data_IF_527121429750
#
_entry.id   IF_527121429750
#
_cell.length_a   1.000
_cell.length_b   1.000
_cell.length_c   1.000
_cell.angle_alpha   90.00
_cell.angle_beta   90.00
_cell.angle_gamma   90.00
#
_symmetry.space_group_name_H-M   'P 1'
#
loop_
_entity.id
_entity.type
_entity.pdbx_description
1 polymer ?
#
# COMPACT_ATOMS: atom_id res chain seq x y z
N UNK A 1 -31.96 16.35 0.67
CA UNK A 1 -32.20 15.12 1.09
C UNK A 1 -32.10 14.19 2.54
N UNK A 2 -32.91 14.43 3.64
CA UNK A 2 -33.23 13.96 4.94
C UNK A 2 -32.96 12.23 4.52
N UNK A 3 -31.68 11.70 4.90
CA UNK A 3 -31.54 10.37 5.26
C UNK A 3 -31.97 10.23 6.76
N UNK A 4 -33.08 9.43 6.75
CA UNK A 4 -33.81 8.83 7.60
C UNK A 4 -33.33 7.36 7.91
N UNK A 5 -32.70 7.07 8.94
CA UNK A 5 -32.46 5.01 9.27
C UNK A 5 -30.60 5.14 9.57
N UNK A 6 -30.93 4.49 9.84
CA UNK A 6 -29.12 3.58 9.93
C UNK A 6 -27.82 4.40 9.28
N UNK A 7 -28.16 4.59 8.35
CA UNK A 7 -27.08 6.09 7.74
C UNK A 7 -27.36 7.48 8.44
N UNK A 8 -28.21 7.69 8.56
CA UNK A 8 -27.81 9.54 9.18
C UNK A 8 -27.09 9.44 9.77
N UNK A 9 -26.75 8.43 10.84
CA UNK A 9 -25.49 8.94 11.81
C UNK A 9 -24.07 8.89 11.09
N UNK A 10 -24.28 8.88 9.60
CA UNK A 10 -22.62 9.02 9.08
C UNK A 10 -22.58 10.27 8.23
N UNK A 11 -23.59 10.55 8.00
CA UNK A 11 -23.96 12.40 7.14
C UNK A 11 -22.42 13.19 7.82
N UNK A 12 -22.03 13.68 7.36
CA UNK A 12 -20.74 14.27 7.50
C UNK A 12 -19.39 13.73 8.04
N UNK A 13 -19.64 12.73 8.11
CA UNK A 13 -18.29 11.60 7.89
C UNK A 13 -17.76 11.16 6.78
N UNK A 14 -16.04 10.81 7.13
CA UNK A 14 -15.49 10.51 6.01
C UNK A 14 -16.06 9.03 5.31
N UNK A 15 -15.57 9.08 4.36
CA UNK A 15 -15.53 7.53 3.74
C UNK A 15 -14.83 6.44 4.66
N UNK A 16 -15.39 5.13 4.70
CA UNK A 16 -15.41 3.87 4.91
C UNK A 16 -14.22 3.74 4.32
N UNK A 17 -13.30 2.63 5.12
CA UNK A 17 -12.28 1.96 3.89
C UNK A 17 -11.73 2.74 2.89
N UNK A 18 -11.82 4.20 3.14
CA UNK A 18 -10.89 4.60 2.21
C UNK A 18 -9.65 5.88 2.75
N UNK A 19 -8.92 5.93 2.63
CA UNK A 19 -7.25 6.97 2.94
C UNK A 19 -8.00 8.10 2.11
N UNK A 20 -7.94 9.27 3.32
CA UNK A 20 -8.18 10.79 2.83
C UNK A 20 -6.89 10.98 2.09
N UNK A 21 -6.06 10.93 1.94
CA UNK A 21 -4.49 11.44 1.38
C UNK A 21 -3.77 9.97 0.91
N UNK A 22 -3.56 10.29 -0.58
CA UNK A 22 -2.50 9.09 -0.61
C UNK A 22 -1.45 9.57 -1.59
N UNK A 23 -0.36 9.56 -1.44
CA UNK A 23 0.70 10.06 -2.07
C UNK A 23 1.66 8.71 -2.77
N UNK A 24 1.92 8.82 -4.08
CA UNK A 24 3.68 7.93 -4.17
C UNK A 24 4.63 8.75 -4.93
N UNK A 25 6.15 8.37 -4.67
CA UNK A 25 6.69 8.90 -5.14
C UNK A 25 8.07 7.72 -5.96
N UNK A 26 8.43 7.82 -6.93
CA UNK A 26 9.41 6.98 -7.49
C UNK A 26 10.48 7.61 -8.30
N UNK A 27 11.83 7.03 -8.02
CA UNK A 27 12.96 7.58 -9.03
C UNK A 27 13.53 6.71 -8.97
N UNK A 28 14.21 6.83 -10.52
CA UNK A 28 15.47 5.66 -10.93
C UNK A 28 16.58 6.59 -10.80
N UNK A 29 17.80 6.10 -11.42
CA UNK A 29 19.18 6.55 -12.08
C UNK A 29 19.77 5.49 -12.91
N UNK A 30 20.34 5.31 -14.01
CA UNK A 30 21.07 4.77 -14.37
C UNK A 30 22.73 5.62 -14.53
N UNK A 31 23.57 4.29 -14.37
CA UNK A 31 24.75 4.29 -14.39
C UNK A 31 25.84 4.35 -15.46
N UNK A 32 25.24 4.50 -16.52
CA UNK A 32 25.48 4.46 -18.08
C UNK A 32 26.97 5.28 -18.30
N UNK A 33 26.76 6.84 -17.60
CA UNK A 33 27.77 7.85 -18.07
C UNK A 33 28.52 7.58 -16.76
N UNK A 34 28.73 7.26 -15.95
CA UNK A 34 29.36 6.86 -14.57
C UNK A 34 30.68 5.84 -15.04
N UNK A 35 30.51 4.81 -16.73
CA UNK A 35 31.14 3.54 -16.96
C UNK A 35 30.37 2.10 -16.55
N UNK A 36 29.54 2.10 -15.62
CA UNK A 36 28.87 1.18 -15.50
C UNK A 36 27.44 0.88 -16.33
N UNK A 37 27.84 0.71 -17.64
CA UNK A 37 26.61 0.30 -18.72
C UNK A 37 25.62 -0.47 -17.98
N UNK A 38 24.51 -0.72 -18.39
CA UNK A 38 23.17 -0.84 -17.81
C UNK A 38 22.73 -1.27 -16.45
N UNK A 39 23.41 -1.08 -15.86
CA UNK A 39 23.34 -0.42 -13.91
C UNK A 39 22.37 0.13 -13.64
N UNK A 40 21.77 -0.14 -13.49
CA UNK A 40 20.16 1.09 -12.57
C UNK A 40 20.02 0.72 -11.35
N UNK A 41 19.40 1.63 -10.81
CA UNK A 41 19.02 1.77 -9.61
C UNK A 41 18.20 2.57 -8.77
N UNK A 42 17.04 2.19 -7.90
CA UNK A 42 15.76 3.00 -7.70
C UNK A 42 14.88 2.77 -6.54
N UNK A 43 14.02 3.62 -6.28
CA UNK A 43 13.29 3.25 -5.06
C UNK A 43 11.78 3.71 -5.17
N UNK A 44 11.40 4.00 -4.20
CA UNK A 44 9.76 5.00 -4.25
C UNK A 44 9.69 4.57 -2.54
N UNK A 45 8.72 5.64 -2.66
CA UNK A 45 7.51 5.57 -1.29
C UNK A 45 6.24 5.68 -1.55
N UNK A 46 5.66 5.15 -1.10
CA UNK A 46 3.71 5.15 -0.77
C UNK A 46 3.67 5.62 0.57
N UNK A 47 2.69 6.60 0.62
CA UNK A 47 2.10 7.27 1.69
C UNK A 47 0.45 6.47 1.84
N UNK A 48 0.08 6.16 2.84
CA UNK A 48 -1.52 6.30 2.88
C UNK A 48 -1.74 6.98 3.95
N UNK A 49 -2.76 7.85 4.05
CA UNK A 49 -3.44 8.69 4.94
C UNK A 49 -3.88 7.80 6.04
N UNK A 50 -4.37 8.00 7.34
CA UNK A 50 -5.33 7.36 8.31
C UNK A 50 -6.28 7.62 7.55
N UNK A 51 -7.38 6.69 7.97
CA UNK A 51 -8.49 5.92 7.25
C UNK A 51 -9.64 5.52 8.39
N UNK A 52 -10.89 5.28 8.38
CA UNK A 52 -12.03 4.66 8.95
C UNK A 52 -12.32 3.30 8.29
N UNK A 53 -11.91 2.65 9.38
CA UNK A 53 -12.48 0.83 8.58
C UNK A 53 -14.17 0.69 9.26
N UNK A 54 -14.76 1.33 9.50
CA UNK A 54 -16.03 1.43 9.89
C UNK A 54 -16.40 1.62 10.63
N UNK A 55 -17.92 2.36 10.96
CA UNK A 55 -18.62 3.47 11.85
C UNK A 55 -19.49 2.39 12.57
N UNK A 56 -20.08 2.77 13.54
CA UNK A 56 -20.87 2.23 14.34
C UNK A 56 -22.16 2.51 13.57
N UNK A 57 -23.23 1.35 13.12
CA UNK A 57 -24.34 2.55 13.16
C UNK A 57 -25.43 2.16 14.01
N UNK A 58 -25.61 1.31 15.01
CA UNK A 58 -26.55 1.19 16.00
C UNK A 58 -25.63 1.66 17.47
N UNK A 59 -26.19 1.84 18.93
CA UNK A 59 -25.88 2.53 19.59
C UNK A 59 -25.46 0.49 20.86
N UNK A 60 -24.64 0.52 21.07
CA UNK A 60 -23.98 -0.72 21.92
C UNK A 60 -24.16 -0.24 23.38
N UNK A 61 -23.46 -0.60 24.31
CA UNK A 61 -23.52 -0.53 25.35
C UNK A 61 -22.36 0.48 25.88
N UNK A 62 -21.49 -0.07 25.66
CA UNK A 62 -20.02 0.43 25.10
C UNK A 62 -20.04 1.78 24.21
N UNK A 63 -20.30 1.44 23.35
CA UNK A 63 -19.92 2.09 21.63
C UNK A 63 -21.16 2.59 21.39
N UNK A 64 -21.18 4.23 20.82
CA UNK A 64 -22.10 5.14 20.81
C UNK A 64 -22.37 4.66 18.97
N UNK A 65 -23.43 5.04 18.81
CA UNK A 65 -23.58 4.79 17.06
C UNK A 65 -22.70 6.15 16.50
N UNK A 66 -21.99 5.95 15.05
CA UNK A 66 -21.39 6.98 14.75
C UNK A 66 -19.67 6.53 15.29
N UNK A 67 -19.40 6.16 16.44
CA UNK A 67 -18.41 6.05 16.65
C UNK A 67 -17.13 5.64 15.67
N UNK A 68 -15.94 5.85 15.04
CA UNK A 68 -15.41 4.92 13.87
C UNK A 68 -14.38 4.28 14.50
N UNK A 69 -13.68 3.70 13.49
CA UNK A 69 -12.37 2.67 13.82
C UNK A 69 -11.47 3.47 12.90
N UNK A 70 -10.43 4.29 13.30
CA UNK A 70 -9.34 4.74 12.68
C UNK A 70 -8.11 3.82 12.39
N UNK A 71 -7.80 3.99 11.50
CA UNK A 71 -6.08 3.13 11.68
C UNK A 71 -5.01 4.56 11.09
N UNK A 72 -4.19 4.02 11.31
CA UNK A 72 -2.83 4.91 11.41
C UNK A 72 -2.83 5.31 9.89
N UNK A 73 -1.80 6.38 9.97
CA UNK A 73 -1.20 6.74 8.28
C UNK A 73 0.09 5.60 8.22
N UNK A 74 0.74 5.45 7.19
CA UNK A 74 1.50 4.49 6.65
C UNK A 74 2.42 4.93 5.63
N UNK A 75 3.64 4.74 5.63
CA UNK A 75 4.49 5.29 4.56
C UNK A 75 5.34 3.94 4.30
N UNK A 76 5.62 3.36 3.11
CA UNK A 76 6.33 2.61 2.66
C UNK A 76 7.32 2.28 1.36
N UNK A 77 8.54 1.86 2.03
CA UNK A 77 9.83 2.08 0.71
C UNK A 77 9.61 0.47 0.20
N UNK A 78 9.84 0.80 -1.39
CA UNK A 78 10.45 0.06 -1.77
C UNK A 78 11.84 0.43 -2.90
N UNK A 79 12.86 -0.53 -3.11
CA UNK A 79 13.96 -0.42 -3.61
C UNK A 79 13.77 -1.34 -4.79
N UNK A 80 14.90 -1.65 -6.02
CA UNK A 80 15.13 -2.16 -6.67
C UNK A 80 17.01 -2.07 -7.16
N UNK A 81 17.54 -3.08 -7.85
CA UNK A 81 18.41 -2.98 -8.73
C UNK A 81 18.61 -3.66 -9.65
N UNK A 82 18.96 -2.93 -10.82
CA UNK A 82 18.90 -3.86 -12.00
C UNK A 82 19.97 -3.80 -13.03
N UNK A 83 20.26 -4.90 -13.72
CA UNK A 83 21.62 -4.56 -14.06
C UNK A 83 21.58 -5.61 -15.65
N UNK A 84 21.50 -4.72 -16.79
CA UNK A 84 21.33 -5.18 -18.12
C UNK A 84 22.94 -5.52 -18.63
N UNK A 85 22.92 -6.86 -19.30
CA UNK A 85 24.42 -7.40 -20.08
C UNK A 85 23.86 -8.23 -20.81
N UNK A 86 25.17 -8.38 -21.89
CA UNK A 86 25.03 -9.29 -22.77
C UNK A 86 25.82 -10.68 -22.19
N UNK A 87 25.38 -12.41 -22.37
CA UNK A 87 25.95 -13.58 -22.23
C UNK A 87 25.43 -14.00 -23.41
N UNK A 88 27.03 -14.28 -24.02
CA UNK A 88 26.74 -15.54 -25.27
C UNK A 88 26.12 -15.01 -26.12
N UNK A 89 26.25 -13.87 -26.20
CA UNK A 89 25.82 -12.83 -27.49
C UNK A 89 24.22 -12.35 -27.06
N UNK A 90 23.29 -13.04 -25.87
CA UNK A 90 21.74 -13.13 -26.28
C UNK A 90 21.65 -11.43 -24.53
N UNK A 91 20.64 -10.65 -25.14
CA UNK A 91 20.47 -9.54 -23.91
C UNK A 91 20.24 -10.09 -22.75
N UNK A 92 20.66 -10.11 -21.63
CA UNK A 92 20.30 -10.52 -20.27
C UNK A 92 20.00 -9.14 -19.42
N UNK A 93 18.91 -9.77 -18.56
CA UNK A 93 18.46 -8.51 -17.60
C UNK A 93 18.51 -9.27 -16.05
N UNK A 94 19.52 -8.88 -15.06
CA UNK A 94 18.98 -8.86 -13.57
C UNK A 94 17.97 -8.04 -12.72
N UNK A 95 17.46 -8.62 -12.10
CA UNK A 95 16.94 -7.28 -11.39
C UNK A 95 16.40 -7.88 -9.64
N UNK A 96 16.73 -7.29 -8.65
CA UNK A 96 16.54 -7.47 -7.24
C UNK A 96 15.75 -6.38 -6.88
N UNK A 97 14.45 -6.68 -6.22
CA UNK A 97 13.61 -5.88 -6.21
C UNK A 97 13.27 -6.21 -4.31
N UNK A 98 12.89 -5.23 -3.96
CA UNK A 98 12.68 -5.50 -2.11
C UNK A 98 11.31 -4.44 -2.14
N UNK A 99 10.48 -5.10 -1.84
CA UNK A 99 9.17 -4.34 -1.34
C UNK A 99 8.60 -4.03 0.20
N UNK A 100 8.27 -3.03 0.70
CA UNK A 100 8.41 -2.83 2.02
C UNK A 100 9.48 -3.01 2.78
N UNK A 101 10.67 -2.41 2.37
CA UNK A 101 11.83 -2.30 2.48
C UNK A 101 12.08 -2.56 4.16
N UNK A 102 11.76 -1.75 4.80
CA UNK A 102 11.73 -1.43 6.66
C UNK A 102 10.68 -2.12 7.16
N UNK A 103 9.55 -3.45 6.03
CA UNK A 103 8.90 -4.31 6.94
C UNK A 103 7.67 -3.21 7.48
N UNK A 104 7.00 -2.55 7.39
CA UNK A 104 6.43 -1.62 7.92
C UNK A 104 5.20 -2.49 8.39
N UNK A 105 4.70 -2.70 9.50
CA UNK A 105 2.81 -3.04 9.73
C UNK A 105 1.91 -2.14 8.69
N UNK A 106 1.10 -2.53 7.88
CA UNK A 106 0.20 -1.40 7.52
C UNK A 106 -0.90 -2.27 6.58
N UNK A 107 -1.79 -1.64 6.70
CA UNK A 107 -3.47 -2.00 6.30
C UNK A 107 -4.17 -1.33 5.12
N UNK A 108 -4.14 -1.93 4.45
CA UNK A 108 -5.26 -1.68 2.83
C UNK A 108 -6.37 -1.26 2.65
N UNK A 109 -7.31 -2.63 3.22
CA UNK A 109 -8.58 -2.20 3.64
C UNK A 109 -8.96 -2.65 4.67
N UNK A 110 -10.72 -2.88 4.72
CA UNK A 110 -11.79 -3.64 5.55
C UNK A 110 -12.37 -3.35 5.19
N UNK A 111 -13.44 -4.55 5.19
CA UNK A 111 -14.74 -4.69 4.84
C UNK A 111 -15.56 -4.75 5.64
N UNK A 112 -16.82 -4.15 5.37
CA UNK A 112 -18.25 -3.64 6.43
C UNK A 112 -18.57 -5.58 6.65
N UNK A 113 -18.36 -5.92 7.23
CA UNK A 113 -19.20 -7.22 8.08
C UNK A 113 -20.04 -7.37 8.24
N UNK A 114 -21.01 -8.18 7.85
CA UNK A 114 -22.30 -7.81 8.45
C UNK A 114 -22.53 -8.47 9.77
N UNK A 115 -21.85 -8.82 9.99
CA UNK A 115 -21.64 -9.56 11.66
C UNK A 115 -21.24 -8.66 12.30
N UNK A 116 -22.07 -8.33 13.27
CA UNK A 116 -22.49 -6.87 14.69
C UNK A 116 -20.62 -7.07 15.18
N UNK A 117 -19.50 -8.20 15.33
CA UNK A 117 -18.28 -8.15 16.21
C UNK A 117 -17.06 -8.61 15.41
N UNK A 118 -16.78 -8.62 13.82
CA UNK A 118 -15.84 -8.64 12.89
C UNK A 118 -15.75 -7.62 12.20
N UNK A 119 -14.56 -6.99 12.77
CA UNK A 119 -14.22 -6.45 11.11
C UNK A 119 -12.49 -6.75 10.38
N UNK A 120 -13.51 -7.27 9.48
CA UNK A 120 -12.07 -8.05 8.21
C UNK A 120 -11.02 -6.69 7.94
N UNK A 121 -9.87 -6.73 8.70
CA UNK A 121 -8.85 -5.99 8.08
C UNK A 121 -7.72 -6.75 7.56
N UNK A 122 -7.15 -6.16 6.31
CA UNK A 122 -6.47 -6.84 5.29
C UNK A 122 -5.22 -6.12 5.30
N UNK A 123 -4.06 -6.75 6.22
CA UNK A 123 -2.90 -6.29 6.19
C UNK A 123 -2.29 -5.84 4.48
N UNK A 124 -0.88 -5.22 4.22
CA UNK A 124 -0.40 -5.09 3.60
C UNK A 124 0.69 -6.09 3.49
N UNK A 125 1.34 -6.20 2.33
CA UNK A 125 2.24 -7.26 1.92
C UNK A 125 3.82 -7.04 3.33
N UNK A 126 3.98 -7.83 3.65
CA UNK A 126 5.22 -7.68 4.71
C UNK A 126 6.66 -7.39 3.28
N UNK A 127 7.82 -7.78 3.77
CA UNK A 127 8.46 -7.11 3.45
C UNK A 127 8.86 -8.63 2.31
N UNK A 128 9.00 -8.31 1.17
CA UNK A 128 9.75 -9.11 0.10
C UNK A 128 10.33 -9.46 -0.46
N UNK A 129 11.29 -10.09 -1.13
CA UNK A 129 12.48 -9.95 -1.66
C UNK A 129 11.87 -10.32 -3.45
N UNK A 130 12.44 -10.52 -4.35
CA UNK A 130 12.30 -10.95 -5.91
C UNK A 130 13.36 -10.49 -6.56
N UNK A 131 14.12 -12.05 -7.25
CA UNK A 131 15.14 -12.12 -8.05
C UNK A 131 14.28 -12.52 -8.92
N UNK A 132 14.87 -11.99 -9.95
CA UNK A 132 14.60 -12.12 -11.49
C UNK A 132 15.62 -12.09 -12.65
N UNK A 133 15.83 -12.91 -13.25
CA UNK A 133 16.87 -12.63 -14.47
C UNK A 133 15.83 -13.28 -15.85
N UNK A 134 15.74 -12.46 -16.97
CA UNK A 134 15.54 -12.51 -18.53
C UNK A 134 16.34 -12.47 -19.60
N UNK A 135 16.18 -13.93 -20.42
CA UNK A 135 17.25 -13.33 -21.11
C UNK A 135 16.14 -13.62 -22.69
N UNK A 136 16.51 -12.34 -23.62
CA UNK A 136 16.03 -12.11 -24.65
C UNK A 136 16.34 -12.84 -26.07
N UNK A 137 16.21 -13.72 -27.01
CA UNK A 137 16.35 -14.63 -27.63
C UNK A 137 16.44 -14.01 -29.00
#
# INVERSE_FOLDING_TARGET
RKDSGAFAVLVGKPLEATPKHQASLFANYGFSHLGAKGLRIGGGARYFGSWYTYYMRTNLPAVPAGTGFKMDDAVVYDAFISYDTKIAGYETNFSFNVKNLTDKLYYTSSSTGTQANIIPIQPGYARQFMLTASVKF
#
